data_IF_167683375810
#
_entry.id   IF_167683375810
#
_cell.length_a   1.000
_cell.length_b   1.000
_cell.length_c   1.000
_cell.angle_alpha   90.00
_cell.angle_beta   90.00
_cell.angle_gamma   90.00
#
_symmetry.space_group_name_H-M   'P 1'
#
loop_
_entity.id
_entity.type
_entity.pdbx_description
1 polymer ?
#
# COMPACT_ATOMS: atom_id res chain seq x y z
N UNK A 1 -15.83 1.18 1.28
CA UNK A 1 -14.65 0.47 0.36
C UNK A 1 -13.36 0.57 1.26
N UNK A 2 -12.81 -0.21 1.64
CA UNK A 2 -11.29 -0.62 2.00
C UNK A 2 -10.07 -1.14 0.79
N UNK A 3 -9.87 0.10 0.23
CA UNK A 3 -8.85 0.21 -0.90
C UNK A 3 -7.22 0.27 -0.74
N UNK A 4 -6.34 -0.93 -0.65
CA UNK A 4 -5.00 -1.01 -0.48
C UNK A 4 -4.33 -0.81 0.91
N UNK A 5 -5.44 -1.04 1.76
CA UNK A 5 -4.76 -0.86 3.33
C UNK A 5 -4.44 -2.55 4.27
N UNK A 6 -4.10 -2.65 5.08
CA UNK A 6 -3.94 -3.23 5.87
C UNK A 6 -4.24 -3.93 7.25
N UNK A 7 -4.98 -4.62 7.06
CA UNK A 7 -5.35 -4.85 8.95
C UNK A 7 -4.32 -5.34 10.05
N UNK A 8 -3.29 -5.69 9.62
CA UNK A 8 -1.54 -5.96 10.55
C UNK A 8 -0.35 -5.56 9.98
N UNK A 9 -0.11 -4.53 10.30
CA UNK A 9 1.53 -3.97 9.79
C UNK A 9 2.31 -4.94 9.94
N UNK A 10 2.18 -5.94 10.86
CA UNK A 10 2.99 -7.16 10.67
C UNK A 10 3.15 -8.10 9.18
N UNK A 11 1.77 -8.70 8.75
CA UNK A 11 2.07 -9.18 7.56
C UNK A 11 2.18 -7.99 6.74
N UNK A 12 1.88 -6.55 6.62
CA UNK A 12 2.21 -5.55 5.95
C UNK A 12 4.09 -5.64 5.41
N UNK A 13 4.56 -5.73 7.08
CA UNK A 13 5.99 -5.28 7.22
C UNK A 13 6.92 -6.61 6.17
N UNK A 14 5.74 -7.97 6.86
CA UNK A 14 6.48 -9.13 5.95
C UNK A 14 6.57 -9.26 4.68
N UNK A 15 5.59 -8.54 3.53
CA UNK A 15 4.83 -8.82 2.83
C UNK A 15 6.01 -7.49 1.93
N UNK A 16 6.58 -6.20 2.50
CA UNK A 16 7.59 -5.47 2.17
C UNK A 16 9.06 -6.48 1.63
N UNK A 17 9.01 -6.80 2.87
CA UNK A 17 10.09 -7.74 2.32
C UNK A 17 10.15 -9.01 1.50
N UNK A 18 8.67 -9.69 1.43
CA UNK A 18 8.95 -10.38 0.09
C UNK A 18 8.95 -9.50 -1.13
N UNK A 19 8.40 -8.29 -1.21
CA UNK A 19 8.56 -7.47 -2.53
C UNK A 19 10.12 -7.13 -2.49
N UNK A 20 10.92 -6.49 -1.41
CA UNK A 20 12.09 -6.47 -1.74
C UNK A 20 12.90 -7.65 -2.50
N UNK A 21 12.60 -8.51 -2.20
CA UNK A 21 13.57 -9.66 -2.50
C UNK A 21 13.02 -10.01 -3.98
N UNK A 22 12.41 -9.42 -4.81
CA UNK A 22 12.36 -9.24 -6.05
C UNK A 22 13.03 -8.06 -7.02
N UNK A 23 14.19 -7.52 -6.08
CA UNK A 23 14.78 -6.15 -6.33
C UNK A 23 15.83 -6.60 -7.28
N UNK A 24 16.71 -6.12 -7.18
CA UNK A 24 18.13 -6.30 -7.84
C UNK A 24 18.78 -6.27 -6.93
N UNK A 25 19.85 -7.33 -6.69
CA UNK A 25 21.07 -7.64 -5.91
C UNK A 25 21.29 -6.38 -4.91
N UNK A 26 21.67 -5.17 -5.74
CA UNK A 26 22.45 -3.80 -5.72
C UNK A 26 21.08 -3.33 -4.58
N UNK A 27 19.96 -2.61 -4.67
CA UNK A 27 18.90 -2.56 -4.40
C UNK A 27 18.71 -3.21 -3.00
N UNK A 28 18.61 -4.78 -3.08
CA UNK A 28 18.31 -5.23 -1.76
C UNK A 28 19.56 -4.70 -0.28
N UNK A 29 20.96 -4.91 -1.08
CA UNK A 29 21.85 -4.51 -0.12
C UNK A 29 22.14 -3.59 0.02
N UNK A 30 21.84 -2.17 -0.47
CA UNK A 30 21.51 -1.07 -0.14
C UNK A 30 20.64 -0.18 0.92
N UNK A 31 18.86 -1.26 0.82
CA UNK A 31 17.89 -1.29 1.48
C UNK A 31 18.46 -2.01 2.63
N UNK A 32 18.90 -3.28 2.87
CA UNK A 32 19.07 -4.12 4.41
C UNK A 32 20.55 -3.32 4.95
N UNK A 33 21.36 -2.51 4.23
CA UNK A 33 22.40 -1.86 5.24
C UNK A 33 21.68 -0.33 5.71
N UNK A 34 20.71 0.13 5.07
CA UNK A 34 20.20 0.88 5.52
C UNK A 34 19.37 0.80 6.50
N UNK A 35 18.29 -0.70 6.54
CA UNK A 35 17.40 -1.14 7.51
C UNK A 35 18.72 -1.82 9.18
N UNK A 36 19.78 -2.15 8.85
CA UNK A 36 21.00 -2.40 10.04
C UNK A 36 21.31 -1.60 10.89
N UNK A 37 21.43 -0.08 9.80
CA UNK A 37 22.01 1.12 9.78
C UNK A 37 21.43 2.16 10.71
N UNK A 38 19.93 1.93 10.20
CA UNK A 38 19.28 2.95 10.45
C UNK A 38 18.83 4.53 9.89
N UNK A 39 20.07 4.53 9.28
CA UNK A 39 20.07 5.22 8.38
C UNK A 39 19.61 5.41 6.40
N UNK A 40 18.38 5.91 6.67
CA UNK A 40 17.57 6.15 5.35
C UNK A 40 17.82 7.04 3.96
N UNK A 41 18.89 8.06 4.85
CA UNK A 41 19.41 9.10 3.83
C UNK A 41 20.46 8.97 2.71
N UNK A 42 21.31 7.93 2.71
CA UNK A 42 21.86 7.58 1.55
C UNK A 42 21.70 7.23 0.28
N UNK A 43 22.67 7.58 -0.58
CA UNK A 43 22.15 7.73 -1.95
C UNK A 43 21.68 6.42 -2.77
N UNK A 44 22.24 5.66 -2.02
CA UNK A 44 21.87 4.30 -2.96
C UNK A 44 20.55 3.95 -2.50
N UNK A 45 20.38 4.09 -0.95
CA UNK A 45 19.34 3.57 -0.04
C UNK A 45 17.65 4.47 -1.04
N UNK A 46 17.82 5.85 -1.40
CA UNK A 46 17.35 6.93 -1.77
C UNK A 46 16.93 6.40 -3.12
N UNK A 47 18.11 5.47 -4.28
CA UNK A 47 17.94 5.21 -5.53
C UNK A 47 17.37 4.07 -5.23
N UNK A 48 17.06 3.37 -4.43
CA UNK A 48 16.77 1.89 -4.49
C UNK A 48 15.26 1.75 -4.17
N UNK A 49 15.31 2.74 -2.81
CA UNK A 49 13.81 2.68 -2.53
C UNK A 49 12.87 3.95 -3.91
N UNK A 50 13.00 4.66 -4.36
CA UNK A 50 12.55 5.28 -5.72
C UNK A 50 12.33 3.97 -6.32
N UNK A 51 13.01 3.10 -6.77
CA UNK A 51 12.65 2.22 -8.04
C UNK A 51 11.79 1.28 -7.03
N UNK A 52 11.91 1.09 -5.79
CA UNK A 52 10.56 0.23 -4.98
C UNK A 52 9.50 1.01 -5.08
N UNK A 53 9.27 2.37 -4.77
CA UNK A 53 8.34 2.94 -4.65
C UNK A 53 7.61 2.81 -6.68
N UNK A 54 8.28 3.16 -7.11
CA UNK A 54 7.86 3.12 -8.75
C UNK A 54 7.24 1.90 -9.39
N UNK A 55 7.96 0.35 -8.50
CA UNK A 55 7.51 -0.81 -9.22
C UNK A 55 6.22 -0.89 -8.47
N UNK A 56 5.75 -0.55 -7.39
CA UNK A 56 4.86 -1.15 -6.03
C UNK A 56 3.80 -0.23 -5.93
N UNK A 57 4.10 1.49 -5.71
CA UNK A 57 2.99 2.64 -5.35
C UNK A 57 2.47 3.11 -6.35
N UNK A 58 3.56 4.47 -7.00
CA UNK A 58 3.30 5.20 -8.38
C UNK A 58 4.37 5.56 -8.49
N UNK A 59 4.86 6.63 -9.50
CA UNK A 59 5.24 7.42 -9.94
C UNK A 59 5.44 8.78 -9.12
N UNK A 60 6.78 9.30 -9.22
CA UNK A 60 6.50 10.77 -8.59
C UNK A 60 5.77 11.87 -9.02
N UNK A 61 4.98 12.75 -8.80
CA UNK A 61 4.02 13.57 -9.33
C UNK A 61 4.91 14.59 -10.01
N UNK A 62 4.58 14.58 -11.26
CA UNK A 62 5.22 15.86 -12.77
C UNK A 62 4.17 16.85 -12.90
N UNK A 63 4.31 17.65 -13.73
CA UNK A 63 3.62 18.84 -14.23
C UNK A 63 2.30 18.29 -14.89
N UNK A 64 2.13 17.13 -15.19
CA UNK A 64 1.02 16.74 -15.94
C UNK A 64 -0.05 15.80 -15.40
N UNK A 65 0.98 15.72 -13.83
CA UNK A 65 -0.13 14.58 -12.88
C UNK A 65 -1.83 15.90 -12.13
N UNK A 66 -2.10 14.67 -11.89
CA UNK A 66 -3.91 15.39 -11.65
C UNK A 66 -3.54 16.90 -10.24
N UNK A 67 -3.86 17.37 -10.32
CA UNK A 67 -4.31 18.94 -9.44
C UNK A 67 -4.12 17.89 -7.97
N UNK A 68 -4.68 17.25 -7.89
CA UNK A 68 -4.52 16.89 -6.34
C UNK A 68 -3.31 16.12 -5.96
N UNK A 69 -2.50 15.51 -6.75
CA UNK A 69 -1.38 14.58 -6.35
C UNK A 69 -0.17 16.10 -6.31
N UNK A 70 -0.69 17.27 -6.79
CA UNK A 70 0.61 18.13 -6.81
C UNK A 70 0.64 18.93 -5.69
N UNK A 71 -0.83 18.81 -5.08
CA UNK A 71 -0.71 20.07 -3.70
C UNK A 71 0.10 19.57 -2.66
N UNK A 72 0.49 20.33 -1.91
CA UNK A 72 1.01 20.84 -0.56
C UNK A 72 0.35 19.90 0.68
N UNK A 73 0.97 18.85 0.79
CA UNK A 73 0.14 18.19 1.87
C UNK A 73 1.31 18.18 3.53
N UNK A 74 0.41 17.34 4.83
CA UNK A 74 1.07 17.13 5.51
C UNK A 74 1.62 15.74 5.91
N UNK A 75 1.20 15.25 4.91
CA UNK A 75 1.41 13.41 4.48
C UNK A 75 2.50 12.75 5.32
N UNK A 76 3.18 13.21 4.11
CA UNK A 76 4.87 12.51 4.68
C UNK A 76 5.13 12.98 6.30
N UNK A 77 5.25 13.98 6.69
CA UNK A 77 5.04 13.94 8.45
C UNK A 77 4.57 13.51 9.31
N UNK A 78 3.23 12.79 8.53
CA UNK A 78 1.78 11.71 9.12
C UNK A 78 2.04 10.63 9.35
N UNK A 79 2.73 10.40 7.87
CA UNK A 79 3.64 9.21 7.72
C UNK A 79 4.33 8.56 8.52
N UNK A 80 5.37 9.47 8.29
CA UNK A 80 6.75 9.34 9.61
C UNK A 80 6.58 9.35 10.97
N UNK A 81 5.60 10.10 11.95
CA UNK A 81 4.76 9.66 12.91
C UNK A 81 4.30 8.53 12.64
N UNK A 82 3.06 8.04 11.99
CA UNK A 82 2.40 6.98 12.35
C UNK A 82 2.84 5.48 12.15
N UNK A 83 3.61 5.24 10.23
CA UNK A 83 4.12 4.18 10.02
C UNK A 83 5.66 4.17 10.12
N UNK A 84 6.42 5.07 10.07
CA UNK A 84 7.60 5.03 10.35
C UNK A 84 8.96 5.93 8.81
N UNK A 85 9.77 5.44 8.94
CA UNK A 85 10.61 6.22 7.71
C UNK A 85 10.27 5.38 6.57
N UNK A 86 10.10 4.31 6.26
CA UNK A 86 9.65 4.02 4.38
C UNK A 86 8.26 2.71 4.75
N UNK A 87 7.89 1.95 4.42
CA UNK A 87 6.86 1.08 3.59
C UNK A 87 7.03 -0.21 4.60
N UNK A 88 8.73 -0.49 4.82
CA UNK A 88 9.41 -1.42 5.00
C UNK A 88 9.82 -1.76 6.63
N UNK A 89 9.59 -0.33 6.63
CA UNK A 89 10.65 -0.38 8.52
C UNK A 89 9.15 0.77 9.06
N UNK A 90 7.88 -0.35 9.16
CA UNK A 90 7.12 0.32 9.92
C UNK A 90 7.20 0.72 11.85
N UNK A 91 8.31 1.52 12.20
CA UNK A 91 8.20 1.42 13.53
C UNK A 91 7.88 2.89 14.26
N UNK A 92 6.73 3.44 13.82
CA UNK A 92 5.83 4.86 14.40
C UNK A 92 4.88 4.15 15.18
N UNK A 93 4.38 4.98 15.43
CA UNK A 93 3.22 4.85 16.59
C UNK A 93 1.95 3.68 16.13
N UNK A 94 1.73 3.75 14.84
CA UNK A 94 0.74 2.10 14.40
C UNK A 94 1.97 0.70 14.00
N UNK A 95 2.90 0.74 14.76
CA UNK A 95 3.72 -0.27 14.24
C UNK A 95 3.45 -1.74 15.17
N UNK A 96 2.43 -1.52 16.44
CA UNK A 96 1.56 -2.72 16.67
C UNK A 96 0.06 -2.83 16.66
N UNK A 97 -0.16 -1.95 15.51
CA UNK A 97 -1.94 -2.11 15.23
C UNK A 97 -1.88 -3.51 14.71
N UNK A 98 -3.12 -4.08 14.65
CA UNK A 98 -3.27 -5.76 14.29
C UNK A 98 -4.76 -5.84 14.94
N UNK A 99 -5.50 -5.84 13.81
CA UNK A 99 -7.27 -6.65 13.93
C UNK A 99 -7.99 -7.18 13.22
N UNK A 100 -7.15 -7.66 12.85
CA UNK A 100 -7.43 -9.36 11.57
C UNK A 100 -8.47 -10.00 12.18
N UNK A 101 -8.53 -10.27 13.84
CA UNK A 101 -9.28 -11.23 14.46
C UNK A 101 -10.32 -10.31 14.92
N UNK A 102 -10.63 -9.02 14.68
CA UNK A 102 -11.76 -8.12 14.96
C UNK A 102 -12.14 -7.57 14.08
N UNK A 103 -11.97 -7.97 12.67
CA UNK A 103 -12.63 -7.83 11.18
C UNK A 103 -14.17 -8.53 10.91
N UNK A 104 -14.39 -9.25 11.54
CA UNK A 104 -15.65 -10.28 11.72
C UNK A 104 -16.73 -9.79 12.19
N UNK A 105 -16.78 -8.60 13.30
CA UNK A 105 -17.44 -7.87 13.58
C UNK A 105 -17.99 -6.63 12.40
N UNK A 106 -17.41 -6.63 11.23
CA UNK A 106 -18.11 -5.88 10.37
C UNK A 106 -18.96 -6.40 9.37
N UNK A 107 -20.58 -6.24 9.82
CA UNK A 107 -21.31 -6.82 9.08
C UNK A 107 -22.42 -5.59 7.91
N UNK A 108 -21.82 -4.53 7.85
CA UNK A 108 -22.02 -3.39 6.70
C UNK A 108 -21.72 -4.22 5.24
N UNK A 109 -22.24 -3.49 4.57
CA UNK A 109 -21.54 -4.32 2.65
C UNK A 109 -20.02 -3.79 2.98
N UNK A 110 -18.86 -4.28 2.30
CA UNK A 110 -17.71 -3.93 1.90
C UNK A 110 -16.77 -4.36 0.66
N UNK A 111 -16.69 -3.64 -0.10
CA UNK A 111 -15.97 -3.76 -1.02
C UNK A 111 -14.32 -3.58 -0.65
N UNK A 112 -13.42 -4.68 -0.84
CA UNK A 112 -12.39 -4.59 -0.82
C UNK A 112 -11.65 -4.35 -1.76
N UNK A 113 -10.12 -3.37 -1.97
CA UNK A 113 -9.67 -3.25 -3.33
C UNK A 113 -8.12 -3.11 -3.18
N UNK A 114 -7.24 -3.88 -4.46
CA UNK A 114 -5.96 -3.75 -4.26
C UNK A 114 -5.55 -3.78 -5.99
N UNK A 115 -3.94 -3.33 -6.29
CA UNK A 115 -3.46 -4.03 -7.47
C UNK A 115 -2.85 -5.05 -7.51
N UNK A 116 -2.48 -6.06 -8.52
CA UNK A 116 -1.80 -7.21 -8.41
C UNK A 116 -0.48 -6.91 -8.07
N UNK A 117 0.11 -5.35 -8.81
CA UNK A 117 1.61 -5.04 -8.15
C UNK A 117 1.44 -3.88 -7.41
N UNK A 118 0.55 -4.24 -6.68
CA UNK A 118 1.14 -3.19 -4.97
C UNK A 118 1.63 -3.60 -4.13
N UNK A 119 1.94 -2.56 -3.22
CA UNK A 119 2.49 -2.68 -1.74
C UNK A 119 1.34 -3.43 -0.82
N UNK A 120 0.50 -2.99 -0.74
CA UNK A 120 -0.93 -4.06 -0.80
C UNK A 120 -1.21 -5.34 -1.12
N UNK A 121 -0.08 -6.09 -1.02
CA UNK A 121 0.12 -7.39 -2.10
C UNK A 121 -1.74 -8.15 -2.00
N UNK A 122 -1.83 -8.95 -3.21
CA UNK A 122 -2.88 -9.69 -2.86
C UNK A 122 -2.62 -10.59 -1.48
N UNK A 123 -2.07 -10.86 -0.45
CA UNK A 123 -2.32 -11.89 0.42
C UNK A 123 -2.44 -10.68 1.47
N UNK A 124 -2.04 -9.84 1.22
CA UNK A 124 -2.64 -8.45 3.05
C UNK A 124 -4.06 -8.45 2.43
N UNK A 125 -4.56 -8.01 1.26
CA UNK A 125 -5.88 -7.80 0.84
C UNK A 125 -6.97 -8.63 0.78
N UNK A 126 -6.13 -9.94 0.65
CA UNK A 126 -7.46 -11.52 0.75
C UNK A 126 -7.22 -11.67 2.44
N UNK A 127 -6.23 -11.73 3.09
CA UNK A 127 -6.39 -11.49 4.75
C UNK A 127 -7.63 -11.16 4.86
N UNK A 128 -7.78 -9.26 4.56
CA UNK A 128 -8.88 -8.22 4.73
C UNK A 128 -9.56 -9.18 4.54
N UNK A 129 -10.22 -9.87 3.17
CA UNK A 129 -11.17 -10.25 2.60
C UNK A 129 -11.91 -11.23 3.17
N UNK A 130 -11.29 -12.01 3.76
CA UNK A 130 -11.34 -13.51 4.27
C UNK A 130 -11.93 -13.02 5.50
N UNK A 131 -11.75 -12.22 6.71
CA UNK A 131 -12.12 -11.78 7.63
C UNK A 131 -13.24 -10.79 7.88
N UNK A 132 -13.50 -10.53 6.69
CA UNK A 132 -15.29 -9.78 6.79
C UNK A 132 -16.05 -10.51 6.21
N UNK A 133 -17.04 -11.01 6.63
CA UNK A 133 -18.26 -11.52 6.46
C UNK A 133 -18.86 -10.75 5.22
N UNK A 134 -19.21 -11.18 4.39
CA UNK A 134 -20.05 -10.98 2.98
C UNK A 134 -19.30 -9.76 2.58
N UNK A 135 -17.82 -9.36 2.77
CA UNK A 135 -17.08 -8.82 1.59
C UNK A 135 -17.29 -9.01 0.50
N UNK A 136 -17.03 -8.20 -0.70
CA UNK A 136 -16.40 -8.22 -1.73
C UNK A 136 -14.57 -8.17 -2.46
N UNK A 137 -14.37 -8.77 -3.27
CA UNK A 137 -13.07 -8.35 -3.72
C UNK A 137 -12.95 -7.89 -5.04
N UNK A 138 -11.99 -6.99 -5.41
CA UNK A 138 -11.82 -6.91 -6.76
C UNK A 138 -10.58 -6.27 -6.75
N UNK A 139 -9.70 -6.89 -7.84
CA UNK A 139 -8.52 -6.87 -7.67
C UNK A 139 -7.91 -6.85 -9.29
N UNK A 140 -6.75 -5.44 -8.99
CA UNK A 140 -6.87 -4.50 -10.98
C UNK A 140 -5.70 -5.13 -11.08
N UNK A 141 -5.83 -5.73 -12.69
CA UNK A 141 -4.95 -6.05 -13.43
C UNK A 141 -4.12 -5.02 -13.71
N UNK A 142 -2.53 -5.08 -13.18
CA UNK A 142 -1.32 -4.84 -13.92
C UNK A 142 -1.78 -3.05 -12.79
N UNK A 143 -2.41 -3.05 -11.77
CA UNK A 143 -2.21 -2.09 -10.92
C UNK A 143 -1.14 -2.14 -9.68
N UNK A 144 -0.82 -0.89 -9.38
CA UNK A 144 0.13 -0.63 -8.32
C UNK A 144 -0.81 -0.16 -7.07
N UNK A 145 -0.41 0.53 -6.14
CA UNK A 145 -0.93 1.26 -4.78
C UNK A 145 -2.09 2.41 -5.35
N UNK A 146 -1.96 3.26 -6.08
CA UNK A 146 -3.06 3.90 -6.79
C UNK A 146 -3.72 3.47 -7.90
N UNK A 147 -4.27 2.33 -7.80
CA UNK A 147 -5.10 1.87 -8.65
C UNK A 147 -6.28 2.69 -9.50
N UNK A 148 -6.55 3.82 -8.69
CA UNK A 148 -7.53 4.72 -9.09
C UNK A 148 -6.86 5.90 -10.29
N UNK A 149 -5.76 5.82 -10.43
CA UNK A 149 -4.59 6.34 -11.31
C UNK A 149 -4.32 5.35 -12.11
N UNK A 150 -4.32 3.93 -12.05
CA UNK A 150 -3.32 3.10 -12.88
C UNK A 150 -4.36 2.75 -14.09
N UNK A 151 -5.86 2.58 -13.53
CA UNK A 151 -7.18 2.07 -14.01
C UNK A 151 -8.02 2.82 -13.44
N UNK A 152 -7.93 4.33 -14.08
CA UNK A 152 -9.40 5.18 -13.54
C UNK A 152 -10.55 4.83 -14.13
N UNK A 153 -11.02 4.36 -15.61
CA UNK A 153 -11.95 3.71 -15.55
C UNK A 153 -12.67 2.59 -15.28
N UNK A 154 -11.82 1.54 -14.85
CA UNK A 154 -12.33 0.55 -14.34
C UNK A 154 -12.84 1.18 -12.95
N UNK A 155 -11.90 1.62 -12.37
CA UNK A 155 -11.81 1.66 -10.53
C UNK A 155 -13.16 2.28 -10.71
N UNK A 156 -13.79 3.79 -11.74
CA UNK A 156 -14.62 3.81 -11.24
C UNK A 156 -16.03 3.15 -11.71
N UNK A 157 -16.12 2.39 -13.11
CA UNK A 157 -17.02 1.44 -13.31
C UNK A 157 -17.25 0.53 -11.78
N UNK A 158 -16.51 0.03 -11.15
CA UNK A 158 -17.12 -0.97 -10.20
C UNK A 158 -17.25 0.03 -9.10
N UNK A 159 -16.24 0.65 -8.70
CA UNK A 159 -17.33 1.79 -7.31
C UNK A 159 -18.34 2.51 -7.74
N UNK A 160 -18.96 2.73 -8.92
CA UNK A 160 -20.38 3.12 -9.42
C UNK A 160 -21.75 2.21 -8.87
N UNK A 161 -20.95 0.58 -9.97
CA UNK A 161 -21.41 -0.20 -9.74
C UNK A 161 -21.29 -1.26 -8.08
N UNK A 162 -20.53 -0.75 -7.54
CA UNK A 162 -20.88 -1.49 -5.75
C UNK A 162 -21.91 -0.27 -5.18
N UNK A 163 -21.50 0.79 -5.27
CA UNK A 163 -22.42 2.34 -4.46
C UNK A 163 -23.99 1.71 -5.16
N UNK A 164 -24.21 1.44 -6.55
CA UNK A 164 -25.59 1.39 -7.00
C UNK A 164 -26.30 -0.05 -6.52
N UNK A 165 -25.18 -1.00 -6.07
CA UNK A 165 -26.21 -2.07 -5.85
C UNK A 165 -26.22 -2.16 -3.77
N UNK A 166 -25.68 -1.46 -3.67
CA UNK A 166 -25.29 -1.16 -1.70
C UNK A 166 -26.29 0.05 -1.50
N UNK A 167 -26.39 1.17 -2.03
CA UNK A 167 -27.44 2.25 -1.73
C UNK A 167 -28.76 2.49 -1.30
#
# INVERSE_FOLDING_TARGET
MIDGSPASIKLWTQEQHRLISYLSYEDREAIAEAERTGDFTGPKYLAANDRYMERYCWDDPDENSPEPLRRPTNGQRASRIAEGPNEFTENGTISDFEVTDELHKIHVPVLVTNGTDDLCTPLIAKSVYDHIPGAKWHLFANSRHLALLDQHDEFIDVLDQWLAAND
#
